data_IF_136598131285
#
_entry.id   IF_136598131285
#
_cell.length_a   1.000
_cell.length_b   1.000
_cell.length_c   1.000
_cell.angle_alpha   90.00
_cell.angle_beta   90.00
_cell.angle_gamma   90.00
#
_symmetry.space_group_name_H-M   'P 1'
#
loop_
_entity.id
_entity.type
_entity.pdbx_description
1 polymer ?
#
# COMPACT_ATOMS: atom_id res chain seq x y z
N UNK A 1 -5.77 18.83 -17.08
CA UNK A 1 -4.24 19.40 -16.58
C UNK A 1 -4.29 20.82 -16.14
N UNK A 2 -5.54 21.24 -17.73
CA UNK A 2 -5.47 22.93 -17.59
C UNK A 2 -6.46 22.87 -16.24
N UNK A 3 -7.53 22.58 -15.78
CA UNK A 3 -8.60 22.42 -15.21
C UNK A 3 -8.02 22.95 -13.70
N UNK A 4 -6.93 21.66 -13.36
CA UNK A 4 -5.85 21.98 -12.05
C UNK A 4 -5.70 22.88 -12.11
N UNK A 5 -4.86 23.57 -13.23
CA UNK A 5 -4.10 24.37 -12.82
C UNK A 5 -4.39 25.62 -13.12
N UNK A 6 -5.73 25.87 -13.30
CA UNK A 6 -6.77 27.00 -12.98
C UNK A 6 -7.17 27.27 -11.93
N UNK A 7 -7.02 26.11 -11.05
CA UNK A 7 -7.37 26.45 -9.51
C UNK A 7 -8.87 25.32 -9.41
N UNK A 8 -8.41 23.98 -10.09
CA UNK A 8 -9.97 23.07 -9.36
C UNK A 8 -9.48 22.07 -8.56
N UNK A 9 -10.03 22.02 -7.50
CA UNK A 9 -9.32 21.48 -6.77
C UNK A 9 -9.51 19.60 -6.88
N UNK A 10 -10.90 19.59 -7.65
CA UNK A 10 -11.30 18.25 -7.92
C UNK A 10 -11.57 18.40 -9.12
N UNK A 11 -10.74 16.87 -10.27
CA UNK A 11 -11.19 17.24 -11.18
C UNK A 11 -11.76 15.87 -11.88
N UNK A 12 -12.84 15.39 -12.37
CA UNK A 12 -13.52 14.33 -12.98
C UNK A 12 -13.43 14.02 -14.01
N UNK A 13 -12.91 13.33 -14.64
CA UNK A 13 -13.04 12.60 -16.28
C UNK A 13 -13.43 11.34 -16.53
N UNK A 14 -14.83 11.29 -17.22
CA UNK A 14 -14.93 10.24 -17.40
C UNK A 14 -15.35 9.60 -18.91
N UNK A 15 -15.46 8.39 -19.25
CA UNK A 15 -15.72 8.07 -21.00
C UNK A 15 -16.84 6.74 -20.63
N UNK A 16 -17.02 5.91 -21.91
CA UNK A 16 -17.46 4.79 -21.46
C UNK A 16 -17.24 3.76 -21.00
N UNK A 17 -15.92 3.52 -20.63
CA UNK A 17 -15.87 2.26 -20.06
C UNK A 17 -14.61 2.83 -18.89
N UNK A 18 -14.24 3.68 -18.09
CA UNK A 18 -13.73 4.19 -16.99
C UNK A 18 -14.11 5.82 -16.56
N UNK A 19 -13.85 5.85 -15.00
CA UNK A 19 -13.80 7.27 -14.84
C UNK A 19 -12.51 7.31 -14.25
N UNK A 20 -11.89 8.49 -13.88
CA UNK A 20 -10.94 9.16 -12.78
C UNK A 20 -11.02 10.20 -12.22
N UNK A 21 -11.03 10.66 -10.97
CA UNK A 21 -11.24 11.50 -10.04
C UNK A 21 -9.66 11.72 -9.50
N UNK A 22 -9.56 13.01 -9.78
CA UNK A 22 -8.33 13.71 -9.02
C UNK A 22 -8.43 14.56 -8.34
N UNK A 23 -7.66 14.59 -7.14
CA UNK A 23 -8.41 15.65 -5.65
C UNK A 23 -6.80 16.35 -5.58
N UNK A 24 -6.95 17.86 -5.42
CA UNK A 24 -5.33 18.20 -5.27
C UNK A 24 -4.91 18.96 -3.90
N UNK A 25 -4.45 18.06 -3.29
CA UNK A 25 -4.23 18.83 -2.09
C UNK A 25 -3.99 20.13 -1.31
N UNK A 26 -3.40 20.87 -2.33
CA UNK A 26 -3.21 22.56 -2.21
C UNK A 26 -2.62 23.23 -0.42
N UNK A 27 -1.97 21.71 0.12
CA UNK A 27 -0.85 22.55 0.79
C UNK A 27 -2.12 21.91 2.35
N UNK A 28 -2.82 20.82 1.65
CA UNK A 28 -3.28 20.28 2.94
C UNK A 28 -2.26 18.66 2.98
N UNK A 29 -2.66 18.06 4.37
CA UNK A 29 -1.72 17.26 4.66
C UNK A 29 -2.42 15.93 3.79
N UNK A 30 -0.69 14.72 3.31
CA UNK A 30 -0.99 13.65 2.89
C UNK A 30 -2.60 13.15 3.67
N UNK A 31 -3.43 12.47 2.77
CA UNK A 31 -4.27 11.58 3.42
C UNK A 31 -3.76 10.15 4.27
N UNK A 32 -3.91 9.59 5.16
CA UNK A 32 -3.76 8.68 5.69
C UNK A 32 -4.49 7.75 5.11
N UNK A 33 -3.86 6.17 4.85
CA UNK A 33 -4.65 4.66 4.15
C UNK A 33 -6.01 5.24 4.81
N UNK A 34 -6.57 4.54 5.69
CA UNK A 34 -7.91 4.51 5.87
C UNK A 34 -9.08 5.68 5.37
N UNK A 35 -8.25 6.66 4.82
CA UNK A 35 -9.21 7.98 4.72
C UNK A 35 -8.99 8.10 2.96
N UNK A 36 -8.34 7.03 2.29
CA UNK A 36 -8.12 7.02 0.78
C UNK A 36 -9.04 5.52 0.42
N UNK A 37 -9.04 4.68 1.52
CA UNK A 37 -9.90 3.37 1.05
C UNK A 37 -11.24 3.96 1.37
N UNK A 38 -11.57 4.99 2.08
CA UNK A 38 -12.93 5.01 2.39
C UNK A 38 -13.92 5.58 0.87
N UNK A 39 -12.67 5.79 -0.22
CA UNK A 39 -12.98 6.70 -1.43
C UNK A 39 -13.00 6.04 -2.42
N UNK A 40 -12.95 4.37 -2.28
CA UNK A 40 -13.18 3.41 -2.99
C UNK A 40 -14.31 2.39 -3.23
N UNK A 41 -14.84 1.97 -3.76
CA UNK A 41 -15.98 1.54 -4.23
C UNK A 41 -15.67 -0.14 -3.25
N UNK A 42 -17.19 -0.71 -3.21
CA UNK A 42 -16.40 -2.05 -2.46
C UNK A 42 -16.06 -3.10 -3.94
N UNK A 43 -14.79 -3.67 -3.19
CA UNK A 43 -13.66 -4.75 -4.13
C UNK A 43 -13.72 -5.55 -2.90
N UNK A 44 -12.67 -6.83 -3.66
CA UNK A 44 -12.57 -7.96 -3.16
C UNK A 44 -11.01 -7.78 -2.37
N UNK A 45 -10.26 -7.07 -2.88
CA UNK A 45 -9.14 -7.15 -2.84
C UNK A 45 -8.25 -5.65 -3.26
N UNK A 46 -7.81 -4.74 -2.31
CA UNK A 46 -6.90 -3.82 -2.37
C UNK A 46 -5.48 -3.74 -2.03
N UNK A 47 -4.40 -3.48 -2.81
CA UNK A 47 -3.00 -3.35 -3.09
C UNK A 47 -2.40 -2.46 -2.87
N UNK A 48 -1.92 -1.80 -1.65
CA UNK A 48 -0.92 -0.73 -1.57
C UNK A 48 0.40 -0.90 -1.95
N UNK A 49 0.84 -0.04 -2.28
CA UNK A 49 2.73 0.50 -2.98
C UNK A 49 2.74 1.50 -2.18
N UNK A 50 3.42 1.49 -1.28
CA UNK A 50 3.46 2.78 -0.40
C UNK A 50 3.41 2.91 0.98
N UNK A 51 3.27 4.08 1.42
CA UNK A 51 2.33 4.18 3.06
C UNK A 51 3.30 3.17 3.78
N UNK A 52 4.83 2.93 3.70
CA UNK A 52 5.79 2.71 4.59
C UNK A 52 5.46 2.68 6.35
N UNK A 53 5.47 4.13 6.56
CA UNK A 53 5.53 4.22 7.47
C UNK A 53 4.07 4.02 8.84
N UNK A 54 2.94 4.17 7.90
CA UNK A 54 1.43 3.53 8.78
C UNK A 54 1.95 2.13 9.11
N UNK A 55 0.97 1.85 10.35
CA UNK A 55 1.16 0.96 11.20
C UNK A 55 -0.25 -0.67 10.55
N UNK A 56 0.26 -0.61 9.16
CA UNK A 56 -0.66 -1.60 8.49
C UNK A 56 0.44 -2.94 8.29
N UNK A 57 -0.32 -4.09 8.50
CA UNK A 57 0.39 -5.63 7.92
C UNK A 57 1.06 -5.16 6.22
N UNK A 58 2.10 -5.56 5.48
CA UNK A 58 2.82 -5.21 4.80
C UNK A 58 3.73 -6.66 4.40
N UNK A 59 3.84 -6.75 2.99
CA UNK A 59 4.81 -7.60 2.72
C UNK A 59 5.74 -6.79 2.35
N UNK A 60 7.67 -7.07 2.68
CA UNK A 60 8.25 -6.20 2.29
C UNK A 60 8.98 -6.88 1.25
N UNK A 61 9.20 -6.03 0.15
CA UNK A 61 10.09 -6.22 -1.08
C UNK A 61 10.99 -5.68 -1.01
N UNK A 62 12.43 -6.80 -0.80
CA UNK A 62 13.93 -6.30 -0.77
C UNK A 62 14.55 -6.27 -2.27
N UNK A 63 15.45 -5.40 -2.64
CA UNK A 63 16.59 -5.80 -3.71
C UNK A 63 17.62 -5.23 -3.55
N UNK A 64 18.77 -6.39 -3.48
CA UNK A 64 19.60 -5.93 -3.30
C UNK A 64 20.36 -4.78 -4.23
N UNK A 65 19.86 -4.13 -5.42
CA UNK A 65 20.67 -3.40 -6.82
C UNK A 65 19.84 -2.76 -5.59
N UNK A 66 19.00 -2.21 -5.01
CA UNK A 66 18.09 -0.77 -4.20
C UNK A 66 19.29 -0.31 -3.15
N UNK A 67 19.84 -1.12 -2.66
CA UNK A 67 21.15 -0.75 -1.63
C UNK A 67 20.34 -0.37 -0.09
N UNK A 68 19.50 -0.43 -0.22
CA UNK A 68 18.43 0.09 0.81
C UNK A 68 18.40 -1.19 2.06
N UNK A 69 18.21 -0.51 3.53
CA UNK A 69 18.19 -1.84 4.33
C UNK A 69 16.81 -2.22 4.22
N UNK A 70 16.92 -3.55 4.99
CA UNK A 70 15.56 -3.97 5.04
C UNK A 70 14.36 -2.96 6.36
N UNK A 71 13.39 -2.85 6.25
CA UNK A 71 12.95 -2.88 7.43
C UNK A 71 12.21 -3.30 8.49
N UNK A 72 12.29 -4.84 8.15
CA UNK A 72 12.37 -5.58 9.12
C UNK A 72 13.89 -5.57 10.05
N UNK A 73 13.99 -5.65 11.31
CA UNK A 73 13.06 -6.54 11.83
C UNK A 73 12.23 -4.99 12.90
N UNK A 74 12.64 -3.45 12.63
CA UNK A 74 12.41 -2.65 12.96
C UNK A 74 11.03 -2.66 12.96
N UNK A 75 10.16 -2.43 11.65
CA UNK A 75 8.59 -2.30 11.57
C UNK A 75 7.95 -3.73 11.95
N UNK A 76 7.47 -3.88 12.96
CA UNK A 76 6.00 -5.19 13.63
C UNK A 76 5.22 -5.34 12.66
N UNK A 77 5.08 -4.46 11.23
CA UNK A 77 3.96 -4.80 10.53
C UNK A 77 4.05 -5.36 9.15
N UNK A 78 5.58 -5.57 9.53
CA UNK A 78 6.20 -6.64 7.90
C UNK A 78 5.89 -8.29 8.14
N UNK A 79 4.86 -8.91 7.37
CA UNK A 79 4.21 -10.27 7.79
C UNK A 79 5.13 -11.68 6.86
N UNK A 80 5.82 -10.58 5.81
CA UNK A 80 6.97 -12.14 4.84
C UNK A 80 7.53 -11.20 4.11
N UNK A 81 8.77 -11.55 3.68
CA UNK A 81 9.80 -10.88 2.69
C UNK A 81 9.77 -11.23 1.00
N UNK A 82 9.68 -10.59 -0.10
CA UNK A 82 9.84 -11.10 -0.95
C UNK A 82 11.23 -10.41 -1.71
N UNK A 83 12.28 -11.23 -1.73
CA UNK A 83 13.45 -11.58 -1.94
C UNK A 83 14.46 -12.02 -3.41
N UNK A 84 15.35 -11.04 -3.93
CA UNK A 84 16.25 -11.63 -4.88
C UNK A 84 17.37 -12.24 -4.52
N UNK A 85 17.37 -11.90 -2.60
CA UNK A 85 18.64 -12.51 -1.97
C UNK A 85 18.04 -13.18 -0.81
N UNK A 86 18.67 -13.74 0.22
CA UNK A 86 18.59 -14.72 0.87
C UNK A 86 18.60 -13.77 2.15
N UNK A 87 17.76 -13.95 3.19
CA UNK A 87 17.42 -12.97 3.95
C UNK A 87 17.07 -13.57 5.37
N UNK A 88 18.14 -13.34 6.31
CA UNK A 88 17.81 -13.80 7.65
C UNK A 88 17.00 -13.45 8.43
N UNK A 89 15.98 -14.54 8.74
CA UNK A 89 14.03 -13.95 9.16
C UNK A 89 13.33 -15.36 9.50
N UNK A 90 12.60 -15.22 10.79
CA UNK A 90 11.74 -16.31 10.83
C UNK A 90 10.48 -16.01 9.84
N UNK A 91 10.52 -15.19 9.16
CA UNK A 91 9.18 -14.58 8.19
C UNK A 91 9.22 -15.60 7.18
N UNK A 92 7.34 -15.96 6.36
CA UNK A 92 7.94 -16.32 5.41
C UNK A 92 9.07 -15.39 4.31
N UNK A 93 9.42 -16.25 3.46
CA UNK A 93 10.55 -15.38 2.27
C UNK A 93 9.77 -15.82 0.60
N UNK A 94 9.69 -15.42 -0.24
CA UNK A 94 9.60 -15.83 -1.75
C UNK A 94 10.77 -15.04 -2.19
N UNK A 95 10.90 -15.65 -3.33
CA UNK A 95 12.28 -14.87 -4.49
C UNK A 95 11.01 -13.96 -5.40
N UNK A 96 11.68 -12.93 -5.99
CA UNK A 96 11.23 -12.10 -6.57
C UNK A 96 10.58 -12.34 -8.01
N UNK A 97 11.31 -13.47 -8.70
CA UNK A 97 10.47 -14.25 -9.77
C UNK A 97 9.65 -15.12 -9.21
N UNK A 98 9.01 -15.70 -8.30
CA UNK A 98 8.09 -16.25 -8.36
C UNK A 98 6.93 -16.00 -7.70
N UNK A 99 6.30 -15.63 -9.01
CA UNK A 99 4.89 -15.04 -9.28
C UNK A 99 3.74 -15.75 -8.61
N UNK A 100 3.93 -17.08 -8.13
CA UNK A 100 2.80 -18.07 -7.60
C UNK A 100 3.43 -17.70 -6.27
N UNK A 101 4.47 -17.94 -5.64
CA UNK A 101 4.74 -17.77 -4.41
C UNK A 101 4.14 -16.45 -3.96
N UNK A 102 4.76 -15.21 -4.42
CA UNK A 102 3.88 -13.44 -4.06
C UNK A 102 2.64 -13.63 -4.03
N UNK A 103 2.23 -14.30 -4.96
CA UNK A 103 0.32 -13.97 -5.10
C UNK A 103 -0.18 -15.04 -3.51
N UNK A 104 0.59 -15.99 -3.80
CA UNK A 104 0.13 -16.59 -1.99
C UNK A 104 0.17 -16.53 -0.97
N UNK A 105 1.63 -15.39 -0.73
CA UNK A 105 2.11 -14.80 0.02
C UNK A 105 0.72 -13.08 0.35
N UNK A 106 0.86 -12.64 -0.82
CA UNK A 106 -0.67 -11.51 -0.75
C UNK A 106 -1.59 -12.29 0.19
N UNK A 107 -1.98 -13.38 -0.81
CA UNK A 107 -3.56 -13.71 -0.24
C UNK A 107 -3.52 -14.01 1.70
N UNK A 108 -2.53 -14.83 1.86
CA UNK A 108 -1.85 -15.04 3.15
C UNK A 108 -2.10 -13.98 4.00
N UNK A 109 -1.14 -12.82 3.57
CA UNK A 109 -0.94 -11.24 4.68
C UNK A 109 -2.57 -10.73 4.46
N UNK A 110 -3.52 -10.70 3.47
CA UNK A 110 -4.15 -9.60 3.11
C UNK A 110 -4.87 -9.76 4.71
N UNK A 111 -5.75 -8.35 5.03
CA UNK A 111 -6.18 -8.00 6.37
C UNK A 111 -7.68 -7.88 6.26
N UNK A 112 -8.57 -7.90 6.61
CA UNK A 112 -9.84 -6.83 6.67
C UNK A 112 -9.42 -5.53 6.66
N UNK A 113 -10.20 -4.69 5.55
CA UNK A 113 -10.16 -3.46 6.13
C UNK A 113 -10.67 -2.45 7.02
N UNK A 114 -11.30 -3.47 8.04
CA UNK A 114 -12.17 -2.66 9.25
C UNK A 114 -11.22 -3.54 10.26
N UNK A 115 -10.62 -3.99 9.88
CA UNK A 115 -8.67 -4.46 10.84
C UNK A 115 -8.31 -3.14 10.91
N UNK A 116 -7.64 -2.87 9.86
CA UNK A 116 -6.81 -1.39 9.59
C UNK A 116 -7.40 0.05 10.34
N UNK A 117 -8.58 0.15 10.30
CA UNK A 117 -9.61 1.54 11.15
C UNK A 117 -9.48 1.50 11.91
N UNK A 118 -9.50 -0.22 13.10
CA UNK A 118 -9.62 -0.13 14.33
C UNK A 118 -8.45 0.23 14.76
N UNK A 119 -6.59 -0.53 14.25
CA UNK A 119 -5.92 -0.35 14.42
C UNK A 119 -5.34 1.17 14.83
N UNK A 120 -5.64 2.11 13.69
CA UNK A 120 -5.71 3.20 13.42
C UNK A 120 -6.33 4.51 14.71
N UNK A 121 -7.26 4.23 15.16
CA UNK A 121 -7.75 4.38 16.27
C UNK A 121 -7.08 4.10 17.74
N UNK A 122 -6.18 3.18 18.09
CA UNK A 122 -6.05 2.76 19.04
C UNK A 122 -4.52 3.39 19.30
N UNK A 123 -3.68 3.89 18.28
CA UNK A 123 -2.83 4.53 18.57
C UNK A 123 -2.85 6.34 18.74
N UNK A 124 -3.75 6.79 18.40
CA UNK A 124 -4.68 7.88 18.74
C UNK A 124 -4.82 8.40 20.26
#
# INVERSE_FOLDING_TARGET
WRHRQAGAEEVLVSSANRWALMHELRGAREPHLPELLAKLSRVDLVIVEGYKSEPHRKIEVHRAGNGKPLLFPTDPGIAGVVSDVAVETTLPTVHLDDIAGVAAMVRRSAIAIEELTKMATVES
#
